data_IF_521731068623
#
_entry.id   IF_521731068623
#
_cell.length_a   1.000
_cell.length_b   1.000
_cell.length_c   1.000
_cell.angle_alpha   90.00
_cell.angle_beta   90.00
_cell.angle_gamma   90.00
#
_symmetry.space_group_name_H-M   'P 1'
#
loop_
_entity.id
_entity.type
_entity.pdbx_description
1 polymer ?
#
# COMPACT_ATOMS: atom_id res chain seq x y z
N UNK A 1 4.41 0.23 -5.05
CA UNK A 1 3.68 -0.07 -6.21
C UNK A 1 3.99 1.16 -7.31
N UNK A 2 4.13 1.11 -8.98
CA UNK A 2 4.11 2.08 -9.47
C UNK A 2 2.86 1.91 -10.42
N UNK A 3 2.25 3.10 -10.45
CA UNK A 3 0.94 3.25 -11.21
C UNK A 3 0.01 1.93 -10.36
N UNK A 4 -0.68 1.15 -11.47
CA UNK A 4 -1.40 -0.34 -10.89
C UNK A 4 -0.84 -1.36 -10.92
N UNK A 5 0.89 -1.69 -10.57
CA UNK A 5 2.05 -2.82 -10.75
C UNK A 5 2.82 -2.80 -9.14
N UNK A 6 2.62 -4.17 -8.88
CA UNK A 6 3.78 -4.21 -7.61
C UNK A 6 4.95 -4.89 -8.01
N UNK A 7 5.90 -4.70 -7.71
CA UNK A 7 7.48 -4.53 -7.92
C UNK A 7 8.02 -5.45 -6.60
N UNK A 8 8.92 -6.58 -6.85
CA UNK A 8 9.65 -7.23 -6.06
C UNK A 8 10.96 -7.28 -6.73
N UNK A 9 12.36 -6.81 -5.72
CA UNK A 9 13.59 -6.41 -6.11
C UNK A 9 13.87 -5.74 -7.92
N UNK A 10 12.84 -5.20 -8.18
CA UNK A 10 12.79 -4.60 -9.64
C UNK A 10 11.84 -5.38 -10.66
N UNK A 11 11.22 -6.65 -10.26
CA UNK A 11 10.64 -7.60 -11.26
C UNK A 11 9.36 -7.37 -10.66
N UNK A 12 8.43 -6.78 -11.92
CA UNK A 12 6.76 -6.74 -11.98
C UNK A 12 6.44 -8.71 -11.40
N UNK A 13 5.47 -8.39 -10.16
CA UNK A 13 5.05 -9.80 -9.91
C UNK A 13 3.27 -9.87 -10.33
N UNK A 14 2.82 -8.72 -9.67
CA UNK A 14 1.46 -8.64 -10.39
C UNK A 14 0.95 -7.18 -11.17
N UNK A 15 0.78 -7.01 -12.33
CA UNK A 15 0.70 -6.11 -13.48
C UNK A 15 -0.49 -4.84 -13.44
N UNK A 16 -1.38 -5.90 -12.51
CA UNK A 16 -2.90 -5.13 -12.53
C UNK A 16 -3.46 -5.36 -10.90
N UNK A 17 -2.54 -4.68 -9.84
CA UNK A 17 -3.21 -4.72 -8.88
C UNK A 17 -3.75 -3.65 -7.88
N UNK A 18 -5.24 -3.76 -8.04
CA UNK A 18 -6.19 -3.10 -7.26
C UNK A 18 -6.15 -1.82 -8.26
N UNK A 19 -6.13 -0.26 -7.55
CA UNK A 19 -6.38 0.85 -8.13
C UNK A 19 -5.38 1.19 -8.18
N UNK A 20 -5.57 2.22 -9.72
CA UNK A 20 -4.10 2.73 -10.54
C UNK A 20 -3.82 4.16 -9.42
N UNK A 21 -2.53 4.04 -8.99
CA UNK A 21 -2.47 5.58 -7.86
C UNK A 21 -2.29 6.73 -8.98
N UNK A 22 -2.13 6.72 -9.98
CA UNK A 22 -2.44 7.91 -10.33
C UNK A 22 -3.65 8.21 -11.11
N UNK A 23 -4.51 8.24 -10.06
CA UNK A 23 -5.50 8.26 -10.24
C UNK A 23 -6.28 9.04 -9.16
N UNK A 24 -5.36 9.37 -8.19
CA UNK A 24 -5.53 9.84 -7.01
C UNK A 24 -5.69 11.33 -6.95
N UNK A 25 -6.65 11.53 -5.77
CA UNK A 25 -6.56 13.10 -6.37
C UNK A 25 -6.64 14.01 -4.63
N UNK A 26 -6.88 15.22 -4.26
CA UNK A 26 -6.30 15.46 -3.08
C UNK A 26 -7.06 15.22 -1.98
N UNK A 27 -7.32 14.80 -1.04
CA UNK A 27 -7.95 14.22 0.08
C UNK A 27 -8.23 12.75 -0.02
N UNK A 28 -7.24 11.81 -0.91
CA UNK A 28 -7.44 10.44 -0.89
C UNK A 28 -6.45 10.03 -0.07
N UNK A 29 -6.87 8.48 1.14
CA UNK A 29 -5.81 8.09 1.98
C UNK A 29 -5.66 6.79 1.13
N UNK A 30 -4.16 6.78 1.52
CA UNK A 30 -3.23 5.28 1.11
C UNK A 30 -3.25 4.87 2.37
N UNK A 31 -3.31 3.69 2.39
CA UNK A 31 -2.41 2.52 3.31
C UNK A 31 -1.72 1.29 2.79
N UNK A 32 -0.59 1.04 3.71
CA UNK A 32 -0.04 -0.20 3.67
C UNK A 32 -0.02 -1.30 4.86
N UNK A 33 -0.28 -1.96 5.00
CA UNK A 33 -0.04 -3.19 6.24
C UNK A 33 1.10 -4.27 5.88
N UNK A 34 1.74 -4.75 7.30
CA UNK A 34 2.01 -5.92 6.80
C UNK A 34 1.38 -6.42 7.56
N UNK A 35 0.98 -7.98 7.33
CA UNK A 35 -0.33 -8.84 8.54
C UNK A 35 0.62 -9.84 9.12
N UNK A 36 0.08 -10.25 9.83
CA UNK A 36 0.64 -11.27 10.68
C UNK A 36 1.35 -12.98 9.85
N UNK A 37 0.74 -12.57 8.92
CA UNK A 37 1.38 -14.32 7.64
C UNK A 37 2.14 -13.85 6.77
N UNK A 38 2.46 -12.25 7.14
CA UNK A 38 3.71 -11.72 6.17
C UNK A 38 3.33 -11.27 4.67
N UNK A 39 2.29 -11.10 4.30
CA UNK A 39 1.62 -10.43 3.35
C UNK A 39 1.46 -8.80 3.32
N UNK A 40 2.02 -8.55 2.29
CA UNK A 40 1.76 -6.75 1.69
C UNK A 40 0.12 -6.40 1.70
N UNK A 41 -0.40 -5.51 1.85
CA UNK A 41 -1.75 -5.42 1.69
C UNK A 41 -1.77 -3.99 1.68
N UNK A 42 -2.93 -3.41 0.49
CA UNK A 42 -2.70 -1.71 0.40
C UNK A 42 -4.22 -1.62 0.66
N UNK A 43 -4.32 -0.28 1.10
CA UNK A 43 -5.91 0.16 1.17
C UNK A 43 -5.92 1.47 0.03
N UNK A 44 -6.77 2.32 0.10
CA UNK A 44 -7.22 3.22 -0.54
C UNK A 44 -8.47 3.56 0.20
N UNK A 45 -8.59 4.81 0.64
CA UNK A 45 -9.61 5.16 1.30
C UNK A 45 -10.73 4.34 2.53
N UNK A 46 -9.34 3.79 3.40
CA UNK A 46 -9.89 2.33 3.94
C UNK A 46 -10.42 1.23 3.56
N UNK A 47 -10.35 1.00 2.29
CA UNK A 47 -10.85 -0.10 1.11
C UNK A 47 -9.48 -1.08 1.16
N UNK A 48 -9.68 -2.32 1.82
CA UNK A 48 -8.37 -3.38 1.27
C UNK A 48 -8.38 -3.52 -0.23
N UNK A 49 -7.04 -3.37 -1.01
CA UNK A 49 -6.79 -3.91 -2.60
C UNK A 49 -6.19 -5.05 -2.62
N UNK A 50 -6.26 -6.26 -1.36
CA UNK A 50 -6.60 -7.70 -1.14
C UNK A 50 -5.10 -7.91 -1.35
N UNK A 51 -4.31 -8.80 -1.14
CA UNK A 51 -2.54 -9.09 -1.36
C UNK A 51 -2.43 -8.78 -2.34
N UNK A 52 -0.98 -8.14 -2.10
CA UNK A 52 -0.13 -7.64 -3.04
C UNK A 52 1.19 -8.38 -3.41
N UNK A 53 1.95 -9.09 -2.53
CA UNK A 53 2.92 -10.07 -2.59
C UNK A 53 2.85 -10.87 -0.78
N UNK A 54 3.34 -11.67 -1.16
CA UNK A 54 3.42 -12.62 0.01
C UNK A 54 5.12 -12.54 0.69
N UNK A 55 5.57 -13.75 1.63
CA UNK A 55 6.68 -13.85 2.20
C UNK A 55 7.70 -12.48 2.42
N UNK A 56 6.79 -11.64 3.02
CA UNK A 56 8.12 -10.38 3.84
C UNK A 56 8.65 -10.73 4.49
N UNK A 57 9.35 -9.92 4.85
CA UNK A 57 10.33 -9.80 5.73
C UNK A 57 10.08 -9.53 7.22
N UNK A 58 10.22 -10.44 8.04
CA UNK A 58 10.24 -10.02 9.93
C UNK A 58 10.07 -8.07 9.63
N UNK A 59 10.77 -7.95 9.53
CA UNK A 59 10.90 -6.06 9.67
C UNK A 59 11.14 -5.22 8.35
N UNK A 60 10.54 -4.60 8.03
CA UNK A 60 10.03 -3.81 6.83
C UNK A 60 10.02 -2.83 7.12
N UNK A 61 9.85 -1.83 5.86
CA UNK A 61 9.60 -0.15 6.31
C UNK A 61 8.66 0.69 5.27
N UNK A 62 7.59 1.61 5.15
CA UNK A 62 6.83 2.14 4.27
C UNK A 62 8.11 2.84 3.82
N UNK A 63 8.16 3.52 3.06
CA UNK A 63 8.53 3.93 2.01
C UNK A 63 7.71 4.73 0.78
N UNK A 64 7.56 5.97 0.94
CA UNK A 64 6.72 6.88 -0.15
C UNK A 64 7.92 7.43 -0.40
N UNK A 65 7.69 7.31 -2.01
CA UNK A 65 8.30 8.24 -2.85
C UNK A 65 7.40 9.20 -3.23
N UNK A 66 7.98 11.03 -3.49
CA UNK A 66 7.06 11.85 -4.14
C UNK A 66 7.89 12.43 -5.15
N UNK A 67 7.27 12.07 -6.24
CA UNK A 67 7.81 12.27 -7.57
C UNK A 67 6.62 12.75 -8.21
N UNK A 68 6.47 13.81 -9.36
CA UNK A 68 5.18 13.99 -10.11
C UNK A 68 4.07 14.94 -9.75
N UNK A 69 3.14 14.35 -9.75
CA UNK A 69 1.56 14.50 -9.54
C UNK A 69 1.53 15.29 -7.93
N UNK A 70 1.91 14.77 -7.14
CA UNK A 70 1.96 14.70 -5.83
C UNK A 70 2.55 15.74 -4.97
N UNK A 71 2.22 17.07 -4.40
CA UNK A 71 3.35 17.28 -3.77
C UNK A 71 3.62 16.97 -2.62
N UNK A 72 2.91 17.08 -1.61
CA UNK A 72 2.50 17.06 0.16
C UNK A 72 2.19 15.83 0.26
N UNK A 73 2.46 14.91 1.17
CA UNK A 73 1.81 13.87 1.89
C UNK A 73 1.65 14.32 3.35
N UNK A 74 0.74 13.97 4.40
CA UNK A 74 0.21 13.67 5.70
C UNK A 74 0.25 12.30 5.86
N UNK A 75 0.95 12.18 7.66
CA UNK A 75 0.55 10.93 7.56
C UNK A 75 -0.61 11.29 9.00
N UNK A 76 -1.67 10.48 8.30
CA UNK A 76 -2.98 10.39 9.13
C UNK A 76 -2.67 9.65 10.23
N UNK A 77 -3.45 9.24 11.25
CA UNK A 77 -3.87 8.54 12.16
C UNK A 77 -4.89 6.99 11.75
N UNK A 78 -4.46 5.96 12.22
CA UNK A 78 -5.19 5.10 11.20
C UNK A 78 -6.85 5.38 12.01
N UNK A 79 -7.63 4.81 11.86
CA UNK A 79 -8.91 5.26 12.41
C UNK A 79 -8.85 3.38 13.23
N UNK A 80 -8.74 3.57 14.41
CA UNK A 80 -9.24 2.48 14.99
C UNK A 80 -8.97 0.72 14.78
N UNK A 81 -9.31 0.05 13.27
CA UNK A 81 -9.31 -1.12 13.43
C UNK A 81 -8.17 -1.72 12.71
N UNK A 82 -7.65 -1.74 13.41
CA UNK A 82 -6.62 -3.15 13.75
C UNK A 82 -7.47 -4.29 13.78
N UNK A 83 -7.53 -5.44 13.14
CA UNK A 83 -7.91 -6.63 13.59
C UNK A 83 -7.50 -6.91 14.47
N UNK A 84 -7.29 -7.32 15.40
CA UNK A 84 -7.00 -8.21 16.38
C UNK A 84 -7.06 -9.36 16.39
N UNK A 85 -6.76 -9.97 15.58
CA UNK A 85 -7.20 -11.48 15.03
C UNK A 85 -6.68 -12.23 16.65
N UNK A 86 -7.76 -13.13 16.99
CA UNK A 86 -7.47 -13.98 18.01
C UNK A 86 -6.76 -15.14 17.81
#
# INVERSE_FOLDING_TARGET
>A
MSGNSILKDGRSMLEVYGMDLDKLNEGDRIGVMKTSENELVFYMNGVCQGVAAEDLPSKVYAVVDMYGKCAQVSIVESDGVIDSGS
#
